data_IF_958506008525
#
_entry.id   IF_958506008525
#
_cell.length_a   1.000
_cell.length_b   1.000
_cell.length_c   1.000
_cell.angle_alpha   90.00
_cell.angle_beta   90.00
_cell.angle_gamma   90.00
#
_symmetry.space_group_name_H-M   'P 1'
#
loop_
_entity.id
_entity.type
_entity.pdbx_description
1 polymer ?
#
# COMPACT_ATOMS: atom_id res chain seq x y z
N UNK A 1 -13.45 0.50 -3.31
CA UNK A 1 -11.92 0.96 -2.48
C UNK A 1 -11.95 1.54 -0.77
N UNK A 2 -12.90 0.81 -0.22
CA UNK A 2 -13.04 0.62 1.81
C UNK A 2 -11.88 0.14 1.99
N UNK A 3 -11.30 -1.03 1.08
CA UNK A 3 -10.03 -1.66 1.85
C UNK A 3 -8.52 -0.50 1.18
N UNK A 4 -8.84 0.13 0.12
CA UNK A 4 -7.44 0.92 -0.62
C UNK A 4 -8.27 2.23 -0.97
N UNK A 5 -8.77 2.95 0.02
CA UNK A 5 -9.25 4.30 -0.07
C UNK A 5 -7.65 5.37 -0.22
N UNK A 6 -6.95 5.10 -0.18
CA UNK A 6 -5.99 5.72 -1.33
C UNK A 6 -6.24 5.95 -2.49
N UNK A 7 -5.92 4.81 -2.75
CA UNK A 7 -6.71 4.73 -4.58
C UNK A 7 -7.61 5.01 -4.88
N UNK A 8 -9.08 5.13 -4.23
CA UNK A 8 -9.94 5.75 -4.22
C UNK A 8 -10.05 7.01 -4.21
N UNK A 9 -9.30 8.00 -3.33
CA UNK A 9 -8.24 9.47 -3.82
C UNK A 9 -8.39 9.55 -4.69
N UNK A 10 -7.10 8.70 -5.24
CA UNK A 10 -5.91 8.79 -6.55
C UNK A 10 -7.23 9.23 -7.94
N UNK A 11 -8.29 7.55 -7.70
CA UNK A 11 -9.13 7.96 -8.79
C UNK A 11 -10.29 8.59 -8.58
N UNK A 12 -10.39 9.70 -7.72
CA UNK A 12 -11.43 10.88 -7.75
C UNK A 12 -12.33 10.60 -6.80
N UNK A 13 -12.41 9.54 -6.24
CA UNK A 13 -13.67 9.07 -5.42
C UNK A 13 -13.07 10.14 -3.77
N UNK A 14 -13.87 11.18 -3.96
CA UNK A 14 -13.50 12.01 -2.53
C UNK A 14 -13.93 11.58 -1.18
N UNK A 15 -14.41 10.93 -1.20
CA UNK A 15 -15.61 10.14 0.19
C UNK A 15 -14.71 9.57 0.96
N UNK A 16 -13.19 9.24 0.27
CA UNK A 16 -12.32 7.72 1.00
C UNK A 16 -11.17 8.86 1.43
N UNK A 17 -11.39 10.45 1.05
CA UNK A 17 -10.34 11.43 1.59
C UNK A 17 -9.88 11.05 2.95
N UNK A 18 -10.42 11.09 3.32
CA UNK A 18 -10.34 10.75 5.27
C UNK A 18 -9.91 9.77 5.78
N UNK A 19 -9.86 8.83 5.24
CA UNK A 19 -9.32 7.46 5.20
C UNK A 19 -7.92 6.92 4.79
N UNK A 20 -7.48 5.80 5.89
CA UNK A 20 -6.07 5.00 5.37
C UNK A 20 -6.34 3.50 5.62
N UNK A 21 -5.86 3.19 4.53
CA UNK A 21 -5.47 1.32 4.90
C UNK A 21 -5.41 0.98 6.53
N UNK A 22 -5.91 -0.23 6.72
CA UNK A 22 -5.56 -0.86 7.85
C UNK A 22 -5.29 -2.27 7.23
N UNK A 23 -3.70 -2.23 7.49
CA UNK A 23 -3.47 -3.39 7.80
C UNK A 23 -2.88 -4.02 9.43
N UNK A 24 -3.97 -3.72 10.13
CA UNK A 24 -3.72 -4.83 11.28
C UNK A 24 -4.12 -6.18 10.81
N UNK A 25 -3.91 -7.66 11.61
CA UNK A 25 -3.85 -8.61 11.19
C UNK A 25 -5.26 -9.02 10.98
N UNK A 26 -6.17 -8.38 11.85
CA UNK A 26 -7.75 -8.50 11.58
C UNK A 26 -8.41 -8.21 10.11
N UNK A 27 -7.94 -7.16 9.76
CA UNK A 27 -8.76 -6.38 8.54
C UNK A 27 -7.85 -7.34 7.89
N UNK A 28 -6.62 -7.72 7.53
CA UNK A 28 -6.30 -9.05 6.36
C UNK A 28 -6.84 -9.79 6.39
N UNK A 29 -6.72 -10.37 7.71
CA UNK A 29 -7.82 -11.89 7.40
C UNK A 29 -9.62 -11.65 7.15
N UNK A 30 -10.08 -10.35 7.13
CA UNK A 30 -11.51 -10.23 7.07
C UNK A 30 -11.41 -9.93 5.17
N UNK A 31 -10.48 -9.02 4.88
CA UNK A 31 -10.58 -8.82 3.54
C UNK A 31 -9.69 -9.99 2.87
N UNK A 32 -9.02 -11.17 2.95
CA UNK A 32 -8.97 -12.05 2.30
C UNK A 32 -9.98 -12.72 2.44
N UNK A 33 -10.55 -13.29 3.51
CA UNK A 33 -12.37 -14.05 3.95
C UNK A 33 -12.84 -13.40 2.10
N UNK A 34 -13.29 -11.82 2.39
CA UNK A 34 -14.12 -11.45 1.18
C UNK A 34 -13.76 -11.34 0.05
N UNK A 35 -12.35 -11.49 -0.29
CA UNK A 35 -12.11 -11.60 -1.44
C UNK A 35 -12.34 -12.84 -2.39
N UNK A 36 -11.96 -14.03 -1.34
CA UNK A 36 -12.53 -15.38 -1.38
C UNK A 36 -13.78 -15.49 -1.71
N UNK A 37 -14.78 -15.14 -1.00
CA UNK A 37 -16.28 -15.01 -1.40
C UNK A 37 -16.53 -14.40 -2.69
N UNK A 38 -15.71 -13.17 -3.09
CA UNK A 38 -16.14 -12.67 -4.29
C UNK A 38 -15.63 -13.47 -5.36
N UNK A 39 -14.72 -14.60 -5.18
CA UNK A 39 -14.40 -14.87 -6.08
C UNK A 39 -15.18 -16.15 -6.56
N UNK A 40 -15.59 -16.74 -5.09
CA UNK A 40 -16.51 -18.12 -5.42
C UNK A 40 -17.81 -16.87 -6.09
N UNK A 41 -17.90 -16.16 -6.19
CA UNK A 41 -19.38 -15.51 -6.60
C UNK A 41 -19.39 -15.69 -7.49
N UNK A 42 -18.31 -15.01 -8.11
CA UNK A 42 -18.05 -14.57 -10.02
C UNK A 42 -17.53 -16.12 -10.61
N UNK A 43 -17.10 -17.09 -9.94
CA UNK A 43 -16.62 -18.49 -10.43
C UNK A 43 -18.28 -19.52 -10.86
N UNK A 44 -19.20 -18.58 -9.89
CA UNK A 44 -20.75 -19.57 -10.14
C UNK A 44 -21.07 -18.84 -11.37
N UNK A 45 -20.88 -17.46 -11.94
CA UNK A 45 -21.37 -16.95 -12.97
C UNK A 45 -21.33 -17.72 -14.48
N UNK A 46 -22.66 -17.87 -14.73
CA UNK A 46 -21.91 -18.63 -16.36
C UNK A 46 -21.54 -17.72 -17.40
N UNK A 47 -20.05 -17.82 -18.09
CA UNK A 47 -19.79 -17.07 -18.99
C UNK A 47 -20.71 -16.98 -20.39
N UNK A 48 -21.22 -18.01 -20.92
CA UNK A 48 -22.18 -17.79 -21.78
C UNK A 48 -23.23 -17.49 -21.76
N UNK A 49 -23.86 -17.18 -20.45
CA UNK A 49 -24.95 -16.42 -20.50
C UNK A 49 -24.22 -14.84 -20.52
N UNK A 50 -23.41 -14.20 -20.29
CA UNK A 50 -23.39 -13.05 -20.18
C UNK A 50 -22.77 -12.58 -21.71
N UNK A 51 -22.63 -11.07 -22.04
CA UNK A 51 -22.58 -10.56 -23.12
C UNK A 51 -20.94 -10.34 -23.05
N UNK A 52 -19.93 -10.33 -24.55
CA UNK A 52 -18.47 -10.33 -24.82
C UNK A 52 -17.90 -9.40 -23.70
N UNK A 53 -18.32 -8.53 -23.71
CA UNK A 53 -17.93 -7.18 -22.48
C UNK A 53 -17.97 -7.70 -20.82
N UNK A 54 -19.12 -8.31 -20.65
CA UNK A 54 -19.38 -8.68 -19.01
C UNK A 54 -18.50 -9.69 -19.09
N UNK A 55 -18.38 -10.43 -19.88
CA UNK A 55 -17.18 -11.82 -19.59
C UNK A 55 -15.67 -11.61 -19.69
N UNK A 56 -15.29 -10.22 -20.64
CA UNK A 56 -14.42 -9.75 -19.96
C UNK A 56 -13.77 -8.92 -18.82
N UNK A 57 -15.40 -7.95 -18.20
CA UNK A 57 -15.05 -7.45 -16.86
C UNK A 57 -15.56 -8.67 -15.55
N UNK A 58 -15.72 -9.95 -15.80
CA UNK A 58 -15.68 -10.69 -14.99
C UNK A 58 -14.29 -11.41 -15.47
N UNK A 59 -13.58 -11.75 -15.61
CA UNK A 59 -12.35 -12.16 -16.38
C UNK A 59 -11.37 -11.21 -15.53
N UNK A 60 -11.26 -9.33 -15.90
CA UNK A 60 -10.49 -8.68 -15.27
C UNK A 60 -10.75 -8.98 -13.49
N UNK A 61 -12.06 -8.99 -13.30
CA UNK A 61 -12.36 -9.25 -11.81
C UNK A 61 -11.77 -10.27 -11.09
N UNK A 62 -12.22 -11.83 -11.40
CA UNK A 62 -11.61 -12.47 -10.86
C UNK A 62 -10.16 -12.51 -11.07
N UNK A 63 -9.28 -12.53 -11.72
CA UNK A 63 -7.99 -12.10 -12.03
C UNK A 63 -7.47 -11.27 -11.06
N UNK A 64 -7.87 -9.98 -11.14
CA UNK A 64 -7.73 -8.76 -10.07
C UNK A 64 -7.80 -9.33 -8.16
N UNK A 65 -8.79 -10.42 -8.29
CA UNK A 65 -9.21 -10.82 -6.76
C UNK A 65 -7.84 -11.83 -6.40
N UNK A 66 -8.04 -12.77 -7.27
CA UNK A 66 -6.50 -13.87 -7.50
C UNK A 66 -5.41 -13.26 -7.05
N UNK A 67 -5.16 -12.40 -7.81
CA UNK A 67 -3.52 -11.32 -7.42
C UNK A 67 -3.61 -10.73 -6.20
N UNK A 68 -4.83 -10.66 -5.44
CA UNK A 68 -5.08 -9.98 -4.21
C UNK A 68 -4.95 -10.96 -3.24
N UNK A 69 -5.68 -11.99 -3.57
CA UNK A 69 -5.60 -13.43 -2.33
C UNK A 69 -3.94 -13.80 -2.49
N UNK A 70 -3.36 -14.27 -3.54
CA UNK A 70 -1.37 -14.40 -4.28
C UNK A 70 -0.59 -13.41 -3.73
N UNK A 71 -0.98 -11.99 -3.37
CA UNK A 71 -0.01 -11.40 -2.99
C UNK A 71 -0.23 -11.12 -1.57
N UNK A 72 -1.45 -11.32 -0.94
CA UNK A 72 -1.38 -11.62 0.96
C UNK A 72 -1.00 -13.04 1.31
N UNK A 73 -1.29 -14.25 0.67
CA UNK A 73 -1.02 -15.38 1.11
C UNK A 73 0.36 -16.04 0.66
N UNK A 74 0.88 -15.71 -0.33
CA UNK A 74 2.04 -16.27 -0.96
C UNK A 74 3.25 -15.44 -1.11
N UNK A 75 2.93 -14.43 -2.00
CA UNK A 75 4.19 -13.05 -1.80
C UNK A 75 4.50 -12.40 -0.25
N UNK A 76 3.45 -12.00 0.28
CA UNK A 76 3.06 -11.60 1.53
C UNK A 76 4.10 -10.54 1.91
N UNK A 77 3.78 -10.00 0.77
CA UNK A 77 4.90 -8.04 0.75
C UNK A 77 4.47 -7.51 2.37
N UNK A 78 3.71 -7.29 2.98
CA UNK A 78 3.06 -6.60 3.70
C UNK A 78 3.81 -7.69 5.21
N UNK A 79 4.95 -8.49 5.10
CA UNK A 79 5.68 -9.33 6.07
C UNK A 79 6.85 -8.90 5.71
N UNK A 80 7.35 -8.98 4.22
CA UNK A 80 8.71 -8.75 3.74
C UNK A 80 8.91 -7.44 2.94
N UNK A 81 7.82 -6.54 2.82
CA UNK A 81 8.49 -5.09 2.96
C UNK A 81 8.34 -3.83 3.71
N UNK A 82 9.55 -3.29 4.28
CA UNK A 82 9.60 -2.48 5.18
C UNK A 82 8.52 -1.40 4.75
N UNK A 83 8.77 -0.72 3.54
CA UNK A 83 8.76 0.75 2.73
C UNK A 83 7.74 0.78 2.39
N UNK A 84 6.35 0.06 2.24
CA UNK A 84 5.11 -0.14 2.06
C UNK A 84 4.34 0.72 2.80
N UNK A 85 4.95 0.88 4.08
CA UNK A 85 4.33 1.48 5.30
C UNK A 85 4.58 2.84 5.17
N UNK A 86 5.89 3.15 5.25
CA UNK A 86 6.27 4.80 5.32
C UNK A 86 5.79 5.43 3.98
N UNK A 87 6.17 4.82 2.91
CA UNK A 87 5.63 5.30 1.40
C UNK A 87 3.68 5.26 1.77
N UNK A 88 3.12 4.88 1.81
CA UNK A 88 1.70 5.09 1.79
C UNK A 88 1.33 6.00 2.84
N UNK A 89 2.18 6.42 3.83
CA UNK A 89 1.71 7.86 4.38
C UNK A 89 2.37 8.87 3.79
N UNK A 90 3.47 8.30 3.23
CA UNK A 90 4.11 9.85 2.23
C UNK A 90 2.94 10.14 1.18
N UNK A 91 2.80 9.17 0.46
CA UNK A 91 1.76 9.34 -0.94
C UNK A 91 0.55 9.58 -0.35
N UNK A 92 0.00 9.04 0.52
CA UNK A 92 -1.47 9.52 1.08
C UNK A 92 -1.60 11.07 1.10
N UNK A 93 -1.04 11.48 1.80
CA UNK A 93 -0.87 12.80 2.53
C UNK A 93 -0.28 13.96 1.34
N UNK A 94 0.72 13.15 0.32
CA UNK A 94 0.98 14.39 -0.59
C UNK A 94 0.46 14.13 -2.08
N UNK A 95 -0.46 13.12 -2.44
CA UNK A 95 -1.96 13.27 -3.18
C UNK A 95 -2.82 14.04 -2.99
N UNK A 96 -3.33 14.75 -1.41
CA UNK A 96 -3.92 15.65 -1.16
C UNK A 96 -3.28 16.94 -1.19
N UNK A 97 -2.12 16.86 -1.00
CA UNK A 97 -1.69 18.15 -0.98
C UNK A 97 -1.28 18.67 -2.22
N UNK A 98 -1.06 18.00 -3.40
CA UNK A 98 -0.15 18.22 -4.70
C UNK A 98 -1.61 18.76 -5.05
N UNK A 99 -2.93 18.13 -5.58
CA UNK A 99 -4.22 18.33 -6.25
C UNK A 99 -5.35 19.38 -5.72
N UNK A 100 -5.36 20.14 -6.75
CA UNK A 100 -6.19 21.27 -6.03
C UNK A 100 -7.54 21.21 -6.65
N UNK A 101 -8.34 19.58 -6.41
CA UNK A 101 -9.71 19.23 -6.27
C UNK A 101 -10.76 19.55 -5.02
N UNK A 102 -10.28 20.70 -4.38
CA UNK A 102 -11.46 20.73 -3.30
C UNK A 102 -10.68 22.14 -2.62
N UNK A 103 -11.29 23.06 -1.55
CA UNK A 103 -10.42 24.26 -0.89
C UNK A 103 -9.24 23.32 0.05
N UNK A 104 -8.43 24.21 0.20
CA UNK A 104 -7.68 23.82 0.99
C UNK A 104 -7.60 23.40 2.49
N UNK A 105 -8.57 24.52 3.15
CA UNK A 105 -8.59 23.82 4.62
C UNK A 105 -9.57 22.30 4.46
N UNK A 106 -10.30 22.25 3.50
CA UNK A 106 -10.81 20.23 3.70
C UNK A 106 -10.15 19.78 3.47
N UNK A 107 -8.96 19.78 2.34
CA UNK A 107 -7.47 18.90 1.84
C UNK A 107 -6.81 18.77 3.24
N UNK A 108 -6.63 19.86 4.02
CA UNK A 108 -6.25 19.70 5.16
C UNK A 108 -6.50 19.07 6.33
N UNK A 109 -7.95 18.90 6.48
CA UNK A 109 -9.04 18.17 7.07
C UNK A 109 -8.29 17.13 6.98
N UNK A 110 -8.61 16.69 5.40
CA UNK A 110 -8.05 14.85 5.06
C UNK A 110 -6.90 14.49 5.51
N UNK A 111 -5.59 15.53 5.15
CA UNK A 111 -4.41 15.17 5.54
C UNK A 111 -4.46 14.89 7.59
N UNK A 112 -4.98 16.01 8.02
CA UNK A 112 -5.21 15.42 9.78
C UNK A 112 -5.69 14.08 9.54
N UNK A 113 -7.05 13.38 9.30
CA UNK A 113 -7.49 12.38 9.59
C UNK A 113 -6.68 11.81 8.90
N UNK A 114 -5.74 11.59 7.82
CA UNK A 114 -5.00 10.25 7.88
C UNK A 114 -3.48 9.97 8.57
N UNK A 115 -2.73 11.50 8.99
CA UNK A 115 -1.97 11.20 10.08
C UNK A 115 -2.08 11.33 10.90
N UNK A 116 -3.37 11.34 11.56
CA UNK A 116 -4.07 10.86 13.05
C UNK A 116 -4.21 9.17 12.81
N UNK A 117 -4.08 8.40 12.06
CA UNK A 117 -4.52 6.96 11.17
C UNK A 117 -2.97 6.43 11.37
N UNK A 118 -2.21 7.36 11.11
CA UNK A 118 -0.87 6.73 10.31
C UNK A 118 -0.22 6.03 11.71
N UNK A 119 -0.16 6.35 13.14
CA UNK A 119 0.59 5.77 14.10
C UNK A 119 -0.26 3.89 14.32
N UNK A 120 -0.98 3.73 14.15
CA UNK A 120 -2.11 2.64 14.07
C UNK A 120 -1.35 2.04 12.92
N UNK A 121 -1.17 2.41 11.77
CA UNK A 121 -0.78 1.68 10.48
C UNK A 121 0.97 0.88 10.70
N UNK A 122 1.84 1.98 11.40
CA UNK A 122 3.27 2.05 11.46
C UNK A 122 3.44 0.72 12.67
N UNK A 123 2.22 0.84 13.93
CA UNK A 123 2.19 -0.25 14.48
C UNK A 123 1.81 -1.79 14.30
N UNK A 124 1.11 -1.64 13.08
CA UNK A 124 0.59 -2.96 12.13
C UNK A 124 2.18 -3.01 11.73
N UNK A 125 2.83 -2.16 10.52
CA UNK A 125 3.91 -3.05 10.34
C UNK A 125 4.72 -3.35 10.95
N UNK A 126 5.28 -2.76 11.80
CA UNK A 126 5.91 -3.68 13.42
C UNK A 126 5.50 -5.22 13.97
N UNK A 127 4.14 -5.18 13.86
CA UNK A 127 3.48 -6.45 14.18
C UNK A 127 3.74 -7.31 13.03
N UNK A 128 3.50 -7.53 11.51
CA UNK A 128 3.48 -7.93 10.31
C UNK A 128 5.30 -8.22 9.88
N UNK A 129 6.16 -6.97 10.00
CA UNK A 129 7.13 -7.73 10.03
C UNK A 129 8.01 -8.32 10.59
N UNK A 130 7.24 -8.30 11.95
CA UNK A 130 8.25 -9.08 13.29
C UNK A 130 7.35 -10.64 13.31
N UNK A 131 6.49 -11.18 12.47
CA UNK A 131 6.20 -12.74 11.87
C UNK A 131 7.78 -12.99 11.51
N UNK A 132 8.25 -12.46 10.31
CA UNK A 132 9.02 -13.47 9.93
C UNK A 132 10.16 -12.50 9.86
N UNK A 133 11.01 -12.33 10.50
CA UNK A 133 11.89 -10.70 10.22
C UNK A 133 12.79 -11.42 9.46
N UNK A 134 13.39 -12.78 9.23
CA UNK A 134 14.19 -13.04 8.54
C UNK A 134 13.87 -13.73 7.35
N UNK A 135 12.64 -13.31 6.54
CA UNK A 135 12.29 -13.61 5.55
C UNK A 135 12.29 -12.05 4.42
N UNK A 136 12.44 -10.97 5.54
CA UNK A 136 12.40 -9.62 4.56
C UNK A 136 14.03 -9.82 4.10
N UNK A 137 13.85 -9.22 2.58
CA UNK A 137 14.82 -8.99 2.06
C UNK A 137 15.79 -8.19 2.30
N UNK A 138 17.35 -7.71 2.98
CA UNK A 138 18.00 -7.41 3.83
C UNK A 138 18.63 -5.68 2.94
N UNK A 139 17.86 -5.69 1.47
CA UNK A 139 18.19 -4.56 0.92
C UNK A 139 16.57 -3.74 1.11
N UNK A 140 15.68 -4.58 1.23
CA UNK A 140 14.13 -3.61 1.00
C UNK A 140 14.50 -3.21 2.49
N UNK A 141 14.75 -3.39 3.98
CA UNK A 141 15.05 -2.89 5.20
C UNK A 141 15.90 -1.47 4.94
N UNK A 142 17.31 -2.06 3.99
CA UNK A 142 18.09 -0.81 3.94
C UNK A 142 17.52 0.48 2.88
N UNK A 143 16.64 -0.07 1.95
CA UNK A 143 16.09 0.93 1.07
C UNK A 143 14.59 1.91 2.10
N UNK A 144 14.57 1.13 3.09
CA UNK A 144 13.03 1.30 4.02
C UNK A 144 13.78 2.03 4.86
N UNK A 145 15.07 2.42 5.10
CA UNK A 145 15.51 3.15 6.48
C UNK A 145 15.96 4.32 5.43
N UNK A 146 16.56 4.01 4.56
CA UNK A 146 17.00 5.83 3.43
C UNK A 146 15.55 6.47 3.14
N UNK A 147 14.52 5.67 2.87
CA UNK A 147 13.55 6.45 1.60
C UNK A 147 12.44 7.25 3.66
N UNK A 148 12.71 6.79 4.65
CA UNK A 148 12.51 7.14 5.78
C UNK A 148 12.62 8.61 5.83
N UNK A 149 14.39 9.07 5.95
CA UNK A 149 14.73 10.34 5.74
C UNK A 149 13.95 11.33 4.94
N UNK A 150 13.73 10.96 3.61
CA UNK A 150 12.69 11.40 2.75
C UNK A 150 11.00 11.73 3.17
N UNK A 151 10.28 10.73 3.47
CA UNK A 151 9.00 10.89 4.58
C UNK A 151 9.03 11.67 5.33
N UNK A 152 10.36 11.96 6.15
CA UNK A 152 9.78 12.64 7.46
C UNK A 152 10.49 13.91 6.89
N UNK A 153 11.27 14.36 6.31
CA UNK A 153 11.35 16.06 5.21
C UNK A 153 10.55 16.31 4.78
N UNK A 154 9.30 15.09 3.97
CA UNK A 154 8.50 16.04 3.21
C UNK A 154 7.58 16.64 4.51
N UNK A 155 6.92 15.13 5.37
CA UNK A 155 5.84 15.79 6.53
C UNK A 155 6.29 16.98 7.01
N UNK A 156 7.73 17.54 7.13
CA UNK A 156 8.10 18.65 8.06
C UNK A 156 8.29 19.51 7.24
N UNK A 157 8.13 20.19 5.90
CA UNK A 157 8.79 21.01 5.06
C UNK A 157 7.37 20.84 3.93
N UNK A 158 7.57 20.52 2.73
CA UNK A 158 6.71 20.31 2.35
C UNK A 158 5.07 20.25 2.31
N UNK A 159 4.55 19.46 2.91
CA UNK A 159 2.92 19.43 3.48
C UNK A 159 2.63 20.62 4.22
N UNK A 160 3.32 21.26 5.37
CA UNK A 160 3.14 22.86 5.83
C UNK A 160 3.01 23.69 4.60
N UNK A 161 4.17 23.80 3.89
CA UNK A 161 4.23 24.60 3.18
C UNK A 161 2.84 24.68 1.95
N UNK A 162 2.09 23.29 1.68
CA UNK A 162 1.35 23.65 0.57
C UNK A 162 -0.10 23.89 1.36
N UNK A 163 -0.37 24.17 2.46
CA UNK A 163 -1.15 24.62 2.90
C UNK A 163 -1.16 25.63 3.82
N UNK A 164 -0.11 26.42 3.84
CA UNK A 164 0.10 27.79 4.28
C UNK A 164 -0.52 28.95 4.05
N UNK A 165 -1.41 28.49 3.59
CA UNK A 165 -2.66 29.76 2.87
C UNK A 165 -3.62 29.40 4.13
N UNK A 166 -3.62 28.55 5.01
CA UNK A 166 -5.34 28.14 5.93
C UNK A 166 -4.51 29.20 6.78
N UNK A 167 -6.34 29.60 7.06
CA UNK A 167 -6.07 30.71 8.37
C UNK A 167 -6.63 30.17 9.21
N UNK A 168 -7.37 28.92 9.34
CA UNK A 168 -8.05 28.31 11.00
C UNK A 168 -6.82 27.76 11.83
N UNK A 169 -7.11 28.29 12.72
CA UNK A 169 -5.82 28.03 13.96
C UNK A 169 -6.21 26.96 14.63
N UNK A 170 -7.40 26.36 14.47
CA UNK A 170 -7.90 25.08 15.19
C UNK A 170 -7.40 24.30 14.07
N UNK A 171 -7.60 24.37 13.19
CA UNK A 171 -6.91 23.20 11.97
C UNK A 171 -5.53 22.89 11.96
N UNK A 172 -4.88 24.29 11.86
CA UNK A 172 -3.40 24.03 12.01
C UNK A 172 -2.96 23.57 13.17
N UNK A 173 -3.53 24.19 14.62
CA UNK A 173 -3.20 22.76 15.82
C UNK A 173 -3.71 21.65 15.43
N UNK A 174 -5.05 21.24 15.20
CA UNK A 174 -4.91 19.46 14.73
C UNK A 174 -3.60 18.83 13.96
N UNK A 175 -3.34 19.61 12.94
CA UNK A 175 -2.01 19.55 11.97
C UNK A 175 -1.00 19.44 12.79
N UNK A 176 -0.46 20.41 13.27
CA UNK A 176 0.50 20.41 14.16
C UNK A 176 0.56 19.10 15.22
N UNK A 177 -0.42 18.92 15.74
CA UNK A 177 -0.83 17.57 16.88
C UNK A 177 -0.30 16.52 16.21
N UNK A 178 -1.12 16.32 14.84
CA UNK A 178 -1.33 15.14 13.94
C UNK A 178 0.55 14.62 13.40
N UNK A 179 0.53 15.67 13.30
CA UNK A 179 2.33 15.33 12.07
C UNK A 179 3.00 15.47 13.16
N UNK A 180 3.47 16.23 14.82
CA UNK A 180 4.20 15.58 15.91
C UNK A 180 3.77 13.89 15.98
N UNK A 181 2.93 13.72 16.10
CA UNK A 181 2.67 11.85 16.21
C UNK A 181 3.01 10.97 15.50
N UNK A 182 2.78 11.29 14.01
CA UNK A 182 3.15 10.50 12.80
C UNK A 182 4.63 10.60 12.75
N UNK A 183 5.38 11.91 13.33
CA UNK A 183 7.16 11.49 13.46
C UNK A 183 7.31 11.05 14.52
N UNK A 184 6.79 11.02 15.73
CA UNK A 184 7.23 10.24 16.69
C UNK A 184 7.01 8.98 16.07
N UNK A 185 6.35 8.13 15.83
CA UNK A 185 5.74 7.11 15.05
C UNK A 185 6.76 6.74 14.15
N UNK A 186 7.49 7.39 13.30
CA UNK A 186 8.25 6.79 12.46
C UNK A 186 10.08 6.87 12.66
N UNK A 187 10.00 7.69 13.71
CA UNK A 187 11.44 8.10 14.67
C UNK A 187 11.52 6.38 15.08
N UNK A 188 10.28 6.01 16.28
CA UNK A 188 9.94 4.13 16.29
C UNK A 188 10.13 3.67 15.38
N UNK A 189 9.57 3.70 14.15
CA UNK A 189 9.80 3.03 13.41
C UNK A 189 10.93 2.32 12.88
N UNK A 190 11.95 3.79 12.69
CA UNK A 190 13.20 3.55 11.21
C UNK A 190 13.96 3.06 12.71
N UNK A 191 13.49 2.84 14.27
CA UNK A 191 14.83 2.43 15.52
C UNK A 191 14.36 0.94 15.48
N UNK A 192 13.11 0.60 14.95
CA UNK A 192 12.64 -0.96 15.14
C UNK A 192 13.26 -1.68 14.17
N UNK A 193 13.33 -0.80 12.91
CA UNK A 193 13.77 -1.85 11.78
C UNK A 193 15.38 -1.87 11.78
N UNK A 194 16.33 -0.61 12.19
CA UNK A 194 17.34 -0.74 12.42
C UNK A 194 18.13 -1.79 13.39
N UNK A 195 17.16 -1.95 14.72
CA UNK A 195 17.67 -2.96 15.92
C UNK A 195 16.84 -4.23 15.96
N UNK A 196 15.39 -4.44 14.59
CA UNK A 196 15.06 -5.53 15.16
C UNK A 196 14.71 -6.45 13.30
N UNK A 197 15.02 -5.52 12.74
CA UNK A 197 15.00 -5.84 11.03
C UNK A 197 16.05 -6.62 10.33
N UNK A 198 16.85 -5.30 10.12
CA UNK A 198 18.19 -5.22 9.62
C UNK A 198 19.19 -6.79 9.86
N UNK A 199 19.24 -6.53 11.90
CA UNK A 199 20.02 -7.48 12.34
C UNK A 199 19.46 -8.74 11.54
N UNK A 200 18.57 -9.39 11.35
CA UNK A 200 18.39 -10.56 11.02
C UNK A 200 17.62 -10.43 9.38
N UNK A 201 17.73 -9.97 8.79
CA UNK A 201 17.31 -10.29 7.37
C UNK A 201 18.07 -10.48 6.26
N UNK A 202 17.59 -11.49 5.80
CA UNK A 202 18.49 -12.21 5.12
C UNK A 202 17.75 -13.18 3.73
N UNK A 203 16.26 -12.97 3.66
CA UNK A 203 15.48 -13.03 2.24
C UNK A 203 15.88 -12.75 0.90
N UNK A 204 15.20 -13.56 0.28
CA UNK A 204 16.13 -12.95 -1.21
C UNK A 204 14.88 -12.23 -1.72
N UNK A 205 15.61 -10.72 -2.48
CA UNK A 205 14.37 -9.94 -3.08
C UNK A 205 13.70 -10.82 -4.49
N UNK A 206 14.24 -11.52 -4.79
CA UNK A 206 13.94 -12.50 -5.87
C UNK A 206 12.73 -13.63 -5.38
N UNK A 207 11.77 -13.52 -6.17
CA UNK A 207 10.43 -14.60 -5.69
C UNK A 207 10.77 -16.10 -6.28
N UNK A 208 11.57 -16.04 -7.44
CA UNK A 208 11.99 -17.34 -8.14
C UNK A 208 10.80 -17.33 -9.07
N UNK A 209 11.02 -18.54 -9.90
CA UNK A 209 10.79 -18.31 -11.44
C UNK A 209 8.73 -18.99 -11.44
N UNK A 210 8.42 -19.99 -10.72
CA UNK A 210 7.58 -20.85 -10.02
C UNK A 210 6.38 -19.30 -9.56
N UNK A 211 6.86 -18.27 -8.69
CA UNK A 211 6.04 -17.47 -8.38
C UNK A 211 5.94 -15.81 -8.82
N UNK A 212 7.37 -15.78 -10.23
CA UNK A 212 7.06 -14.61 -10.89
C UNK A 212 6.27 -15.11 -12.00
N UNK A 213 6.39 -16.20 -12.88
CA UNK A 213 5.34 -16.95 -13.47
C UNK A 213 3.85 -16.45 -13.37
N UNK A 214 3.26 -17.13 -12.31
CA UNK A 214 2.55 -16.96 -11.29
C UNK A 214 1.95 -15.60 -11.41
N UNK A 215 2.97 -14.70 -10.92
CA UNK A 215 2.50 -13.24 -10.86
C UNK A 215 2.30 -12.62 -11.85
N UNK A 216 3.09 -12.90 -13.13
CA UNK A 216 3.15 -12.46 -14.63
C UNK A 216 1.30 -12.69 -15.31
N UNK A 217 1.06 -13.96 -14.70
CA UNK A 217 -0.55 -14.63 -15.38
C UNK A 217 -1.14 -13.89 -14.54
N UNK A 218 -1.42 -13.49 -13.28
CA UNK A 218 -2.08 -12.56 -12.47
C UNK A 218 -1.99 -11.12 -12.91
N UNK A 219 -1.06 -10.69 -12.96
CA UNK A 219 -1.12 -9.19 -13.06
C UNK A 219 -1.30 -8.83 -14.63
N UNK A 220 -0.72 -9.22 -15.23
CA UNK A 220 -0.23 -9.15 -16.80
C UNK A 220 -1.19 -10.34 -17.74
N UNK A 221 -1.69 -10.92 -16.73
CA UNK A 221 -2.50 -11.86 -18.09
C UNK A 221 -1.50 -12.39 -19.23
N UNK A 222 -0.09 -12.88 -18.67
CA UNK A 222 0.67 -13.53 -19.34
C UNK A 222 1.05 -15.13 -18.84
N UNK A 223 0.56 -16.11 -19.39
CA UNK A 223 0.95 -17.38 -19.67
C UNK A 223 2.12 -18.09 -20.12
N UNK A 224 2.84 -17.26 -21.00
CA UNK A 224 3.75 -17.32 -21.72
C UNK A 224 5.07 -17.94 -20.61
N UNK A 225 5.98 -18.95 -21.02
CA UNK A 225 7.39 -19.62 -20.10
C UNK A 225 8.10 -18.22 -20.22
N UNK A 226 8.80 -18.13 -19.18
CA UNK A 226 9.38 -17.14 -18.74
C UNK A 226 10.72 -17.33 -20.24
N UNK A 227 11.32 -18.44 -20.01
CA UNK A 227 12.27 -18.43 -21.18
C UNK A 227 11.87 -18.21 -22.67
N UNK A 228 10.72 -17.86 -23.09
CA UNK A 228 10.15 -17.81 -24.27
C UNK A 228 10.48 -16.33 -24.23
N UNK A 229 9.79 -15.49 -22.61
CA UNK A 229 9.47 -14.05 -23.03
C UNK A 229 11.26 -13.55 -22.84
N UNK A 230 12.20 -14.27 -21.86
CA UNK A 230 13.70 -14.01 -21.96
C UNK A 230 13.90 -13.83 -23.46
N UNK A 231 13.98 -15.04 -24.33
CA UNK A 231 14.29 -15.37 -25.38
C UNK A 231 13.83 -14.19 -26.86
N UNK A 232 12.37 -13.77 -26.23
CA UNK A 232 12.01 -12.41 -27.19
C UNK A 232 12.41 -11.37 -26.50
N UNK A 233 12.83 -10.81 -25.47
CA UNK A 233 13.57 -9.83 -25.29
C UNK A 233 14.88 -10.00 -25.52
N UNK A 234 15.62 -10.39 -25.96
CA UNK A 234 17.17 -10.47 -25.99
C UNK A 234 17.10 -10.45 -27.75
N UNK A 235 16.16 -10.43 -28.56
CA UNK A 235 15.82 -10.09 -30.13
C UNK A 235 15.63 -8.96 -30.36
N UNK A 236 14.93 -7.96 -29.51
CA UNK A 236 14.63 -7.12 -29.62
C UNK A 236 15.86 -5.71 -29.52
#
# INVERSE_FOLDING_TARGET
FSVSPTWGTSAGFHEYDQKLEDFSKDALKRNLAANKVFLTRLEKIAAPELSRARQMDRLLLMTFIKGQIFDQEELRWLERDPDRYSSLIADSVFSLAKRNFAPASERLTSVCARLEKAPALIDAARRNLSTRPQEVPKIYAEVAVEQLAGTVSMLKTTIPEAFASVKDEGLKARFSLAQKNVLASLAEYEGFLKEKVLPVASGSYAIGEKLYSRKLSLDEMEDEKLSLLLERGYKE
#
